data_IF_898365804984
#
_entry.id   IF_898365804984
#
_cell.length_a   1.000
_cell.length_b   1.000
_cell.length_c   1.000
_cell.angle_alpha   90.00
_cell.angle_beta   90.00
_cell.angle_gamma   90.00
#
_symmetry.space_group_name_H-M   'P 1'
#
loop_
_entity.id
_entity.type
_entity.pdbx_description
1 polymer ?
#
# COMPACT_ATOMS: atom_id res chain seq x y z
N UNK A 1 44.53 23.41 -37.65
CA UNK A 1 44.64 22.22 -37.54
C UNK A 1 45.09 21.48 -36.87
N UNK A 2 45.07 20.45 -36.16
CA UNK A 2 44.44 19.53 -36.65
C UNK A 2 43.49 19.43 -35.38
N UNK A 3 42.27 17.88 -35.46
CA UNK A 3 42.34 17.13 -36.07
C UNK A 3 40.21 17.02 -36.17
N UNK A 4 39.52 17.17 -37.49
CA UNK A 4 38.74 17.13 -37.17
C UNK A 4 37.97 15.70 -37.15
N UNK A 5 37.07 15.61 -36.22
CA UNK A 5 36.17 13.95 -36.19
C UNK A 5 35.11 13.92 -37.14
N UNK A 6 35.41 12.87 -37.58
CA UNK A 6 34.01 12.58 -38.66
C UNK A 6 33.66 11.65 -37.42
N UNK A 7 32.28 11.50 -36.97
CA UNK A 7 31.57 10.70 -36.44
C UNK A 7 30.10 10.57 -37.49
N UNK A 8 30.01 9.34 -38.18
CA UNK A 8 29.28 9.09 -38.84
C UNK A 8 27.59 9.37 -38.28
N UNK A 9 27.01 9.82 -38.34
CA UNK A 9 25.06 9.15 -38.30
C UNK A 9 24.79 8.41 -37.77
N UNK A 10 24.61 7.49 -37.01
CA UNK A 10 24.46 6.41 -37.50
C UNK A 10 23.11 6.04 -36.19
N UNK A 11 22.02 6.38 -36.88
CA UNK A 11 21.18 5.94 -36.14
C UNK A 11 20.57 4.52 -35.85
N UNK A 12 21.01 3.77 -35.23
CA UNK A 12 20.85 2.07 -34.77
C UNK A 12 19.00 2.13 -34.54
N UNK A 13 18.47 1.15 -35.32
CA UNK A 13 17.06 1.03 -35.26
C UNK A 13 16.57 0.79 -33.61
N UNK A 14 15.59 0.69 -33.68
CA UNK A 14 14.80 0.11 -32.20
C UNK A 14 15.54 -1.52 -31.53
N UNK A 15 16.10 -1.35 -30.53
CA UNK A 15 16.62 -2.84 -30.21
C UNK A 15 15.33 -3.54 -29.23
N UNK A 16 15.50 -5.33 -29.19
CA UNK A 16 14.25 -5.46 -28.95
C UNK A 16 13.82 -5.24 -27.47
N UNK A 17 14.22 -4.47 -26.68
CA UNK A 17 13.57 -3.33 -25.48
C UNK A 17 13.33 -2.57 -25.59
N UNK A 18 12.77 -1.69 -27.02
CA UNK A 18 12.60 -0.60 -27.47
C UNK A 18 13.70 0.83 -27.56
N UNK A 19 14.67 0.47 -27.38
CA UNK A 19 15.92 1.63 -27.07
C UNK A 19 16.25 2.16 -28.58
N UNK A 20 16.56 3.43 -28.62
CA UNK A 20 16.78 3.94 -30.23
C UNK A 20 18.45 4.46 -29.63
N UNK A 21 19.92 4.17 -29.96
CA UNK A 21 20.97 4.82 -29.81
C UNK A 21 20.79 6.18 -30.65
N UNK A 22 21.28 7.01 -29.82
CA UNK A 22 21.21 8.60 -30.94
C UNK A 22 22.20 9.32 -30.03
N UNK A 23 22.66 10.24 -31.10
CA UNK A 23 23.87 11.18 -30.78
C UNK A 23 23.07 12.28 -30.39
N UNK A 24 23.24 13.03 -28.66
CA UNK A 24 22.57 13.94 -28.43
C UNK A 24 23.26 15.19 -27.92
N UNK A 25 23.50 16.48 -28.08
CA UNK A 25 24.12 18.06 -27.42
C UNK A 25 23.80 17.82 -26.16
N UNK A 26 24.90 17.93 -25.42
CA UNK A 26 24.56 18.00 -23.37
C UNK A 26 23.56 19.12 -23.75
N UNK A 27 23.55 20.06 -23.88
CA UNK A 27 22.86 21.40 -23.89
C UNK A 27 21.09 20.54 -24.06
N UNK A 28 20.87 19.60 -24.78
CA UNK A 28 19.39 19.24 -24.66
C UNK A 28 19.12 18.09 -24.03
N UNK A 29 20.10 17.71 -22.87
CA UNK A 29 19.89 16.52 -21.58
C UNK A 29 19.00 17.88 -20.13
N UNK A 30 18.07 17.39 -20.42
CA UNK A 30 17.69 18.06 -18.94
C UNK A 30 18.06 17.27 -17.79
N UNK A 31 18.56 17.63 -16.53
CA UNK A 31 18.65 16.95 -15.56
C UNK A 31 17.16 17.25 -14.49
N UNK A 32 15.93 16.28 -14.50
CA UNK A 32 15.19 16.17 -13.48
C UNK A 32 15.43 16.65 -12.02
N UNK A 33 14.17 16.30 -11.66
CA UNK A 33 14.31 16.28 -10.06
C UNK A 33 15.23 15.35 -9.32
N UNK A 34 16.13 15.37 -8.84
CA UNK A 34 17.07 13.96 -8.32
C UNK A 34 16.81 14.38 -7.03
N UNK A 35 17.13 13.48 -6.04
CA UNK A 35 17.02 12.72 -4.75
C UNK A 35 18.57 13.68 -4.55
N UNK A 36 19.39 12.90 -4.99
CA UNK A 36 21.06 13.21 -4.96
C UNK A 36 21.32 14.54 -5.59
N UNK A 37 21.85 15.60 -4.81
CA UNK A 37 22.30 17.04 -5.22
C UNK A 37 23.94 17.26 -5.90
N UNK A 38 24.08 16.68 -5.72
CA UNK A 38 25.80 16.58 -5.15
C UNK A 38 26.46 15.19 -5.92
N UNK A 39 26.92 15.07 -7.46
CA UNK A 39 27.41 13.55 -8.19
C UNK A 39 28.53 13.43 -7.28
N UNK A 40 29.37 14.05 -6.59
CA UNK A 40 30.33 13.50 -5.64
C UNK A 40 31.61 13.42 -6.19
N UNK A 41 32.53 12.58 -5.68
CA UNK A 41 34.39 12.54 -6.91
C UNK A 41 33.88 11.69 -8.08
N UNK A 42 34.60 12.28 -9.14
CA UNK A 42 34.24 12.14 -10.50
C UNK A 42 35.57 12.03 -10.93
N UNK A 43 36.76 11.82 -10.02
CA UNK A 43 37.91 12.13 -11.02
C UNK A 43 38.50 10.73 -11.54
N UNK A 44 38.34 9.85 -10.91
CA UNK A 44 38.18 8.29 -11.50
C UNK A 44 37.57 8.46 -12.96
N UNK A 45 36.21 8.58 -12.39
CA UNK A 45 35.06 8.37 -14.11
C UNK A 45 35.63 8.97 -15.21
N UNK A 46 36.26 10.52 -14.97
CA UNK A 46 36.42 11.31 -16.26
C UNK A 46 37.63 10.47 -16.61
N UNK A 47 38.55 10.08 -15.58
CA UNK A 47 40.03 9.15 -15.80
C UNK A 47 39.10 8.20 -17.21
N UNK A 48 38.84 7.25 -16.81
CA UNK A 48 38.11 6.20 -17.39
C UNK A 48 37.39 6.40 -18.66
N UNK A 49 36.57 7.53 -19.03
CA UNK A 49 36.33 8.19 -20.04
C UNK A 49 36.97 8.86 -21.29
N UNK A 50 38.40 9.25 -20.02
CA UNK A 50 38.90 10.15 -21.23
C UNK A 50 40.08 8.94 -21.86
N UNK A 51 40.35 7.73 -21.35
CA UNK A 51 40.75 6.29 -21.95
C UNK A 51 40.51 5.71 -22.65
N UNK A 52 39.72 5.67 -22.39
CA UNK A 52 38.46 4.33 -23.06
C UNK A 52 37.11 4.79 -23.77
N UNK A 53 36.57 5.82 -23.08
CA UNK A 53 35.52 6.39 -23.87
C UNK A 53 34.38 6.18 -22.88
N UNK A 54 33.18 6.98 -23.51
CA UNK A 54 31.98 5.93 -22.86
C UNK A 54 31.45 4.55 -23.00
N UNK A 55 31.74 3.89 -22.38
CA UNK A 55 31.09 2.56 -22.71
C UNK A 55 30.09 2.60 -22.83
N UNK A 56 29.00 3.29 -21.30
CA UNK A 56 27.69 2.66 -21.12
C UNK A 56 27.03 4.25 -21.95
N UNK A 57 25.94 3.91 -22.26
CA UNK A 57 25.41 5.33 -22.33
C UNK A 57 24.45 5.56 -21.76
N UNK A 58 24.24 7.23 -21.97
CA UNK A 58 23.50 7.58 -20.54
C UNK A 58 21.57 7.19 -21.30
N UNK A 59 20.53 6.98 -20.31
CA UNK A 59 19.18 6.67 -20.89
C UNK A 59 18.35 8.05 -20.34
N UNK A 60 17.69 8.68 -21.52
CA UNK A 60 16.89 9.54 -22.13
C UNK A 60 15.38 9.83 -22.33
N UNK A 61 14.45 10.39 -21.70
CA UNK A 61 13.48 10.36 -22.17
C UNK A 61 13.48 10.77 -23.73
N UNK A 62 12.28 10.75 -24.48
CA UNK A 62 11.95 11.42 -25.83
C UNK A 62 12.82 13.39 -26.17
N UNK A 63 12.28 13.69 -24.90
CA UNK A 63 12.16 15.01 -24.72
C UNK A 63 13.24 15.05 -24.13
N UNK A 64 14.52 14.43 -24.27
CA UNK A 64 15.66 14.94 -23.47
C UNK A 64 15.69 14.61 -22.03
N UNK A 65 15.16 14.36 -21.16
CA UNK A 65 14.66 14.54 -19.87
C UNK A 65 15.83 12.93 -19.58
N UNK A 66 17.41 13.19 -18.34
CA UNK A 66 17.77 12.66 -17.78
C UNK A 66 17.00 11.43 -17.33
N UNK A 67 16.92 10.35 -17.80
CA UNK A 67 16.96 8.93 -16.49
C UNK A 67 17.98 8.70 -15.65
N UNK A 68 18.56 7.65 -16.62
CA UNK A 68 19.50 7.10 -15.87
C UNK A 68 21.22 7.82 -15.90
N UNK A 69 22.06 7.98 -15.24
CA UNK A 69 23.76 7.98 -15.29
C UNK A 69 24.24 9.95 -15.52
N UNK A 70 23.56 10.45 -14.64
CA UNK A 70 23.96 11.46 -13.94
C UNK A 70 25.40 11.91 -13.54
N UNK A 71 26.35 11.00 -12.85
CA UNK A 71 27.37 11.06 -12.70
C UNK A 71 28.23 11.12 -14.07
N UNK A 72 27.85 10.21 -15.22
CA UNK A 72 28.64 9.74 -16.91
C UNK A 72 28.32 11.42 -17.42
N UNK A 73 26.77 11.84 -17.21
CA UNK A 73 26.25 13.00 -17.72
C UNK A 73 27.28 14.47 -17.63
N UNK A 74 27.64 14.23 -16.01
CA UNK A 74 28.60 15.67 -14.98
C UNK A 74 30.09 15.17 -15.47
N UNK A 75 30.74 13.67 -15.53
CA UNK A 75 32.21 13.34 -16.00
C UNK A 75 32.23 14.23 -17.49
N UNK A 76 31.33 13.77 -18.33
CA UNK A 76 31.54 14.12 -19.72
C UNK A 76 31.52 15.46 -20.13
N UNK A 77 30.70 16.48 -18.93
CA UNK A 77 30.22 18.07 -18.67
C UNK A 77 31.49 18.47 -18.63
N UNK A 78 32.32 18.24 -17.37
CA UNK A 78 33.55 18.78 -17.16
C UNK A 78 34.71 18.53 -18.00
N UNK A 79 34.88 17.03 -18.83
CA UNK A 79 36.22 16.93 -20.01
C UNK A 79 35.66 18.12 -20.76
N UNK A 80 34.24 18.79 -21.21
CA UNK A 80 34.42 19.42 -21.62
C UNK A 80 33.47 18.72 -23.51
N UNK A 81 32.92 17.81 -23.42
CA UNK A 81 32.17 17.18 -24.49
C UNK A 81 30.93 17.93 -24.94
N UNK A 82 30.99 17.71 -26.50
CA UNK A 82 29.42 18.78 -27.15
C UNK A 82 28.68 18.00 -27.21
N UNK A 83 28.39 16.89 -27.08
CA UNK A 83 27.47 15.58 -28.02
C UNK A 83 27.84 14.12 -27.21
N UNK A 84 27.18 13.83 -26.50
CA UNK A 84 27.01 12.35 -26.48
C UNK A 84 26.34 10.90 -27.05
N UNK A 85 26.71 10.17 -27.03
CA UNK A 85 25.59 8.85 -27.03
C UNK A 85 24.88 8.43 -25.91
N UNK A 86 23.79 8.22 -26.54
CA UNK A 86 22.61 8.37 -25.31
C UNK A 86 21.49 7.19 -25.98
N UNK A 87 20.47 6.59 -25.52
CA UNK A 87 19.73 5.92 -25.08
C UNK A 87 18.47 6.55 -25.29
N UNK A 88 17.68 6.46 -25.96
CA UNK A 88 16.36 6.99 -26.03
C UNK A 88 15.51 6.14 -25.90
N UNK A 89 14.55 6.12 -24.54
CA UNK A 89 13.60 5.04 -24.33
C UNK A 89 12.27 5.87 -25.09
N UNK A 90 11.44 5.35 -25.48
CA UNK A 90 10.04 5.62 -26.15
C UNK A 90 8.67 4.52 -24.89
N UNK A 91 7.61 5.13 -24.39
CA UNK A 91 6.48 4.45 -24.06
C UNK A 91 6.38 4.58 -22.60
N UNK A 92 7.48 5.02 -22.14
CA UNK A 92 7.92 4.88 -20.66
C UNK A 92 7.09 5.50 -19.58
N UNK A 93 6.32 4.74 -18.42
CA UNK A 93 5.73 5.84 -17.65
C UNK A 93 6.73 6.93 -16.66
N UNK A 94 6.55 8.11 -16.34
CA UNK A 94 7.52 9.08 -15.32
C UNK A 94 7.66 8.45 -14.32
N UNK A 95 7.18 7.37 -13.68
CA UNK A 95 7.29 6.81 -12.45
C UNK A 95 7.82 5.50 -12.45
N UNK A 96 7.66 4.64 -13.72
CA UNK A 96 9.03 3.82 -13.84
C UNK A 96 10.32 4.44 -14.35
N UNK A 97 10.29 5.54 -14.75
CA UNK A 97 11.70 6.64 -15.56
C UNK A 97 12.45 6.77 -13.91
N UNK A 98 11.65 7.03 -12.84
CA UNK A 98 12.36 7.39 -11.91
C UNK A 98 13.07 6.54 -10.81
N UNK A 99 12.19 5.54 -11.01
CA UNK A 99 12.48 4.08 -10.30
C UNK A 99 14.16 3.70 -10.80
N UNK A 100 14.04 3.73 -12.53
CA UNK A 100 15.26 3.06 -12.95
C UNK A 100 16.29 4.43 -13.04
N UNK A 101 16.12 5.62 -13.07
CA UNK A 101 16.70 6.54 -12.41
C UNK A 101 17.72 6.15 -11.30
N UNK A 102 16.96 5.37 -10.08
CA UNK A 102 17.61 5.72 -8.79
C UNK A 102 18.24 4.35 -8.62
N UNK A 103 17.51 3.08 -9.28
CA UNK A 103 18.30 2.18 -9.45
C UNK A 103 19.63 2.12 -10.05
N UNK A 104 20.00 2.63 -11.30
CA UNK A 104 21.35 3.03 -11.75
C UNK A 104 22.35 3.39 -11.20
N UNK A 105 21.82 5.21 -10.31
CA UNK A 105 22.74 5.89 -9.62
C UNK A 105 22.93 4.78 -8.67
N UNK A 106 22.32 3.85 -8.39
CA UNK A 106 22.70 3.02 -6.72
C UNK A 106 23.60 1.97 -7.12
N UNK A 107 23.44 1.38 -8.21
CA UNK A 107 24.50 0.20 -8.97
C UNK A 107 25.54 0.79 -8.82
N UNK A 108 26.22 1.73 -9.36
CA UNK A 108 28.02 2.48 -9.60
C UNK A 108 28.58 2.79 -8.01
N UNK A 109 27.99 3.43 -6.94
CA UNK A 109 28.59 3.43 -5.38
C UNK A 109 28.11 4.52 -4.53
N UNK A 110 27.27 4.01 -3.80
CA UNK A 110 27.04 3.88 -2.39
C UNK A 110 25.91 2.92 -1.54
N UNK A 111 25.90 2.37 -0.65
CA UNK A 111 24.70 1.57 -0.36
C UNK A 111 23.84 2.26 0.51
N UNK A 112 22.95 2.74 0.29
CA UNK A 112 21.76 3.48 0.29
C UNK A 112 21.44 3.20 1.89
N UNK A 113 21.74 4.09 2.44
CA UNK A 113 21.61 4.37 3.96
C UNK A 113 20.14 3.76 4.35
N UNK A 114 19.90 2.96 5.66
CA UNK A 114 19.22 2.34 6.37
C UNK A 114 17.65 3.22 6.23
N UNK A 115 17.35 4.76 6.03
CA UNK A 115 16.81 5.71 6.56
C UNK A 115 16.44 5.89 5.04
N UNK A 116 17.47 5.75 4.11
CA UNK A 116 16.72 6.17 2.31
C UNK A 116 16.19 5.02 2.05
N UNK A 117 16.55 3.85 2.54
CA UNK A 117 15.89 2.40 2.36
C UNK A 117 14.37 2.43 2.63
N UNK A 118 14.20 2.52 3.99
CA UNK A 118 13.27 3.45 4.16
C UNK A 118 12.17 3.83 3.96
N UNK A 119 12.99 4.86 3.49
CA UNK A 119 11.79 5.99 2.39
C UNK A 119 11.50 5.10 1.24
N UNK A 120 12.09 4.86 0.64
CA UNK A 120 12.24 4.61 -0.53
C UNK A 120 10.77 2.93 -0.44
N UNK A 121 11.27 2.31 0.70
CA UNK A 121 10.43 1.37 0.85
C UNK A 121 8.84 1.51 1.15
N UNK A 122 8.91 2.70 1.69
CA UNK A 122 7.21 3.09 2.21
C UNK A 122 6.75 3.48 0.69
N UNK A 123 7.59 4.04 0.04
CA UNK A 123 6.71 4.47 -1.56
C UNK A 123 6.47 3.59 -2.55
N UNK A 124 7.36 2.38 -2.46
CA UNK A 124 7.30 1.04 -3.37
C UNK A 124 6.31 0.82 -2.72
N UNK A 125 5.57 0.22 -1.33
CA UNK A 125 5.11 -0.50 -0.62
C UNK A 125 3.59 0.47 -1.24
N UNK A 126 3.23 1.30 -1.15
CA UNK A 126 2.25 2.32 -1.26
C UNK A 126 1.71 2.01 -2.80
N UNK A 127 2.81 2.05 -3.85
CA UNK A 127 2.39 1.39 -5.01
C UNK A 127 2.17 -0.16 -5.40
N UNK A 128 3.00 -0.90 -4.96
CA UNK A 128 2.40 -2.14 -4.99
C UNK A 128 1.10 -2.27 -4.74
N UNK A 129 0.74 -1.37 -3.07
CA UNK A 129 -0.82 -1.51 -3.05
C UNK A 129 -1.74 -0.92 -4.09
N UNK A 130 -1.67 0.05 -4.56
CA UNK A 130 -2.34 0.64 -5.76
C UNK A 130 -2.61 -0.46 -6.84
N UNK A 131 -1.29 -1.15 -7.18
CA UNK A 131 -1.63 -1.98 -8.47
C UNK A 131 -2.10 -3.24 -8.28
N UNK A 132 -1.65 -3.38 -6.78
CA UNK A 132 -2.85 -4.91 -5.98
C UNK A 132 -4.04 -4.44 -6.58
N UNK A 133 -4.69 -3.47 -5.89
CA UNK A 133 -5.95 -3.00 -6.26
C UNK A 133 -6.37 -2.82 -7.15
N UNK A 134 -5.49 -2.37 -8.56
CA UNK A 134 -6.16 -2.05 -9.99
C UNK A 134 -5.73 -3.89 -10.23
N UNK A 135 -5.07 -4.55 -9.96
CA UNK A 135 -5.02 -5.78 -10.37
C UNK A 135 -6.74 -6.84 -9.84
N UNK A 136 -7.05 -6.25 -8.41
CA UNK A 136 -8.07 -7.18 -7.89
C UNK A 136 -9.70 -6.55 -8.40
N UNK A 137 -9.64 -5.35 -8.82
CA UNK A 137 -10.86 -5.03 -9.43
C UNK A 137 -10.81 -5.25 -11.09
N UNK A 138 -9.70 -5.18 -11.77
CA UNK A 138 -9.12 -5.56 -13.11
C UNK A 138 -10.34 -7.29 -12.98
N UNK A 139 -9.80 -8.09 -11.95
CA UNK A 139 -9.91 -9.42 -12.06
C UNK A 139 -11.36 -9.77 -11.30
N UNK A 140 -11.71 -8.79 -10.13
CA UNK A 140 -12.84 -8.94 -9.81
C UNK A 140 -14.40 -8.87 -10.43
N UNK A 141 -14.19 -8.19 -11.51
CA UNK A 141 -15.31 -8.16 -12.80
C UNK A 141 -15.50 -9.25 -14.18
N UNK A 142 -14.17 -10.29 -13.88
CA UNK A 142 -14.02 -10.80 -14.86
C UNK A 142 -14.02 -12.25 -14.49
N UNK A 143 -14.81 -13.12 -13.65
CA UNK A 143 -15.37 -14.31 -13.10
C UNK A 143 -16.66 -14.64 -14.00
N UNK A 144 -16.41 -14.91 -15.53
CA UNK A 144 -17.58 -15.67 -15.74
C UNK A 144 -17.09 -16.22 -17.18
N UNK A 145 -16.72 -16.92 -17.65
CA UNK A 145 -17.15 -17.57 -18.33
C UNK A 145 -15.12 -17.30 -19.69
N UNK A 146 -14.39 -18.46 -19.58
CA UNK A 146 -13.00 -18.23 -20.88
C UNK A 146 -12.19 -17.48 -19.65
N UNK A 147 -11.40 -18.05 -18.74
CA UNK A 147 -9.91 -18.10 -18.38
C UNK A 147 -9.34 -18.48 -19.77
N UNK A 148 -8.55 -18.01 -20.50
CA UNK A 148 -6.99 -18.48 -21.12
C UNK A 148 -6.28 -19.16 -20.33
N UNK A 149 -5.85 -20.11 -20.41
CA UNK A 149 -4.64 -21.10 -19.87
C UNK A 149 -3.79 -20.19 -20.05
N UNK A 150 -3.22 -19.09 -19.08
CA UNK A 150 -2.42 -18.51 -18.61
C UNK A 150 -0.74 -19.32 -17.89
N UNK A 151 -0.64 -20.94 -18.45
CA UNK A 151 -0.04 -21.28 -18.14
C UNK A 151 0.93 -20.51 -19.02
N UNK A 152 1.83 -19.62 -17.77
CA UNK A 152 2.74 -19.10 -18.93
C UNK A 152 4.05 -19.54 -20.18
N UNK A 153 3.85 -19.24 -21.51
CA UNK A 153 4.91 -19.80 -22.10
C UNK A 153 5.85 -19.80 -21.27
N UNK A 154 7.08 -21.61 -22.04
CA UNK A 154 7.88 -21.98 -21.31
C UNK A 154 9.01 -20.66 -21.02
N UNK A 155 9.19 -20.78 -20.58
CA UNK A 155 10.47 -19.19 -20.21
C UNK A 155 9.71 -17.83 -19.84
N UNK A 156 8.44 -17.70 -19.67
CA UNK A 156 7.56 -16.26 -19.64
C UNK A 156 7.93 -15.91 -17.86
N UNK A 157 8.66 -15.04 -17.63
CA UNK A 157 9.04 -14.91 -15.85
C UNK A 157 7.82 -14.82 -15.37
N UNK A 158 7.46 -15.33 -14.39
CA UNK A 158 6.71 -15.52 -13.21
C UNK A 158 6.15 -14.27 -12.34
N UNK A 159 4.51 -13.48 -13.48
CA UNK A 159 4.46 -12.10 -12.93
C UNK A 159 4.28 -11.93 -11.08
N UNK A 160 5.06 -10.94 -10.78
CA UNK A 160 5.51 -11.02 -9.57
C UNK A 160 4.07 -11.24 -8.84
N UNK A 161 4.04 -12.37 -7.81
CA UNK A 161 3.31 -13.23 -7.21
C UNK A 161 3.26 -12.51 -5.85
N UNK A 162 3.03 -11.98 -4.46
CA UNK A 162 3.37 -11.23 -3.26
C UNK A 162 2.47 -10.27 -2.82
N UNK A 163 2.36 -10.29 -1.44
CA UNK A 163 1.91 -9.15 -0.73
C UNK A 163 2.56 -8.07 -0.60
N UNK A 164 2.21 -6.27 -1.28
CA UNK A 164 3.03 -5.19 -1.85
C UNK A 164 3.93 -5.26 -0.81
N UNK A 165 3.95 -4.91 1.00
CA UNK A 165 5.44 -5.03 1.20
C UNK A 165 6.44 -6.12 1.34
N UNK A 166 6.64 -7.18 0.09
CA UNK A 166 7.72 -8.11 -0.19
C UNK A 166 7.97 -7.87 -1.38
N UNK A 167 6.69 -7.22 -2.13
CA UNK A 167 7.50 -6.94 -3.47
C UNK A 167 8.53 -5.90 -3.44
N UNK A 168 8.23 -4.61 -2.44
CA UNK A 168 8.68 -3.22 -2.34
C UNK A 168 10.12 -3.73 -1.84
N UNK A 169 10.22 -4.58 -0.31
CA UNK A 169 11.09 -4.75 -0.05
C UNK A 169 12.26 -5.83 -1.03
N UNK A 170 12.05 -6.44 -1.79
CA UNK A 170 12.25 -6.96 -2.88
C UNK A 170 13.30 -6.19 -4.43
N UNK A 171 12.71 -5.37 -4.20
CA UNK A 171 12.69 -4.04 -5.42
C UNK A 171 13.68 -3.38 -4.70
N UNK A 172 14.01 -3.30 -3.40
CA UNK A 172 14.99 -2.66 -3.08
C UNK A 172 16.57 -3.19 -2.98
N UNK A 173 16.14 -4.19 -1.69
CA UNK A 173 17.01 -5.12 -1.15
C UNK A 173 17.84 -6.51 -2.07
N UNK A 174 16.84 -7.37 -3.13
CA UNK A 174 16.63 -8.06 -3.57
C UNK A 174 16.80 -8.68 -2.64
N UNK A 175 16.19 -8.85 -1.09
CA UNK A 175 15.47 -9.40 -0.09
C UNK A 175 13.93 -9.40 0.11
N UNK A 176 13.72 -10.45 0.83
CA UNK A 176 12.27 -10.31 1.84
C UNK A 176 12.44 -9.91 3.01
N UNK A 177 13.41 -8.42 3.47
CA UNK A 177 14.09 -7.74 4.82
C UNK A 177 12.21 -6.62 5.15
N UNK A 178 11.66 -6.86 4.61
CA UNK A 178 10.21 -5.74 4.49
C UNK A 178 9.89 -5.91 6.42
N UNK A 179 10.46 -6.43 6.94
CA UNK A 179 10.33 -6.25 8.59
C UNK A 179 11.34 -5.16 9.63
N UNK A 180 12.61 -5.29 8.79
CA UNK A 180 13.40 -4.24 8.67
C UNK A 180 12.82 -2.76 8.34
N UNK A 181 12.86 -2.64 7.41
CA UNK A 181 12.13 -1.32 6.58
C UNK A 181 10.98 -0.82 7.80
N UNK A 182 9.77 -1.85 7.91
CA UNK A 182 8.81 -1.09 8.88
C UNK A 182 9.46 -0.92 10.12
N UNK A 183 10.68 -1.37 10.70
CA UNK A 183 10.86 -0.59 12.03
C UNK A 183 11.53 0.53 11.84
N UNK A 184 12.04 0.89 10.82
CA UNK A 184 12.94 2.31 10.55
C UNK A 184 11.73 3.31 9.92
N UNK A 185 10.73 2.92 9.43
CA UNK A 185 9.57 3.58 9.50
C UNK A 185 8.94 4.24 10.71
N UNK A 186 8.63 2.98 11.14
CA UNK A 186 8.23 3.23 12.78
C UNK A 186 8.44 4.35 13.41
N UNK A 187 9.86 4.50 13.67
CA UNK A 187 10.67 5.08 14.53
C UNK A 187 10.90 6.60 13.68
N UNK A 188 11.08 6.82 12.59
CA UNK A 188 10.49 8.05 11.82
C UNK A 188 8.82 8.47 12.17
N UNK A 189 7.89 7.79 11.99
CA UNK A 189 6.63 8.10 12.10
C UNK A 189 6.75 8.80 13.82
N UNK A 190 7.25 8.25 14.55
CA UNK A 190 7.05 8.53 15.98
C UNK A 190 8.13 9.77 16.54
N UNK A 191 9.65 10.01 15.40
CA UNK A 191 10.27 10.81 15.22
C UNK A 191 9.35 12.21 15.05
N UNK A 192 8.83 12.16 13.81
CA UNK A 192 7.87 13.39 12.93
C UNK A 192 6.70 13.58 13.84
N UNK A 193 5.73 12.95 14.53
CA UNK A 193 4.28 12.69 14.27
C UNK A 193 4.20 13.83 16.05
N UNK A 194 3.60 14.74 15.63
CA UNK A 194 3.24 15.81 16.61
C UNK A 194 2.28 15.65 18.31
N UNK A 195 1.62 14.40 17.82
CA UNK A 195 0.91 13.80 18.56
C UNK A 195 1.96 12.73 19.47
N UNK A 196 3.31 12.18 19.27
CA UNK A 196 3.90 11.00 20.13
C UNK A 196 4.56 12.35 21.02
N UNK A 197 4.76 11.67 21.83
CA UNK A 197 5.24 12.84 23.52
C UNK A 197 6.64 12.90 23.36
N UNK A 198 7.08 14.01 23.76
CA UNK A 198 8.26 15.15 23.62
C UNK A 198 9.61 13.35 23.66
N UNK A 199 9.93 12.94 24.60
CA UNK A 199 10.55 12.01 25.18
C UNK A 199 10.79 10.62 24.20
N UNK A 200 9.44 10.68 23.49
CA UNK A 200 9.66 9.03 22.63
C UNK A 200 9.95 9.81 21.46
N UNK A 201 9.83 11.17 21.45
CA UNK A 201 10.79 12.25 19.47
C UNK A 201 11.87 12.23 20.07
N UNK A 202 12.35 12.01 21.22
CA UNK A 202 13.92 12.12 20.91
C UNK A 202 14.41 11.12 21.17
N UNK A 203 14.28 9.67 21.74
CA UNK A 203 14.44 8.68 21.95
C UNK A 203 14.24 7.99 20.13
N UNK A 204 13.31 8.50 19.42
CA UNK A 204 13.27 7.93 18.19
C UNK A 204 14.09 8.50 17.03
N UNK A 205 14.64 9.82 17.24
CA UNK A 205 15.64 10.05 16.84
C UNK A 205 17.46 10.27 17.24
N UNK A 206 17.07 9.45 18.35
CA UNK A 206 18.40 9.25 18.90
C UNK A 206 18.54 7.57 18.61
N UNK A 207 17.58 6.71 18.17
CA UNK A 207 17.60 5.94 17.43
C UNK A 207 17.87 5.76 16.14
N UNK A 208 17.13 6.78 15.16
CA UNK A 208 17.94 6.68 13.95
C UNK A 208 18.93 7.29 13.49
N UNK A 209 19.47 8.09 14.50
CA UNK A 209 21.10 8.71 14.30
C UNK A 209 22.10 7.36 14.37
N UNK A 210 22.00 6.50 15.49
CA UNK A 210 22.76 5.15 16.19
C UNK A 210 22.47 4.24 14.30
N UNK A 211 21.18 4.33 14.08
CA UNK A 211 21.52 3.44 12.62
C UNK A 211 21.90 3.83 11.56
N UNK A 212 21.51 5.18 11.63
CA UNK A 212 22.23 5.58 10.26
C UNK A 212 24.24 5.12 10.73
N UNK A 213 24.59 5.40 12.05
CA UNK A 213 26.07 4.63 11.96
C UNK A 213 25.83 3.52 12.17
N UNK A 214 25.10 2.63 11.53
CA UNK A 214 25.25 1.07 11.32
C UNK A 214 25.16 0.17 12.66
N UNK A 215 24.38 0.57 14.06
CA UNK A 215 23.75 -0.17 15.11
C UNK A 215 23.07 -0.99 14.67
N UNK A 216 22.36 -2.45 15.44
CA UNK A 216 21.85 -3.15 14.91
C UNK A 216 19.61 -2.43 14.98
N UNK A 217 19.54 -2.26 13.97
CA UNK A 217 17.76 -1.65 14.32
C UNK A 217 16.97 -2.43 15.17
N UNK A 218 16.61 -3.75 15.36
CA UNK A 218 15.57 -4.59 16.23
C UNK A 218 15.88 -4.30 17.62
N UNK A 219 17.32 -4.41 18.37
CA UNK A 219 17.13 -3.84 19.81
C UNK A 219 16.82 -2.15 19.94
N UNK A 220 17.20 -1.37 18.98
CA UNK A 220 16.78 0.13 19.45
C UNK A 220 15.53 0.35 18.69
N UNK A 221 14.50 -0.30 18.04
CA UNK A 221 13.22 -0.23 17.81
C UNK A 221 12.70 -1.07 19.01
N UNK A 222 13.16 -2.13 19.93
CA UNK A 222 11.79 -2.48 20.77
C UNK A 222 12.38 -1.59 21.79
N UNK A 223 13.69 -0.95 22.04
CA UNK A 223 13.98 0.28 23.53
C UNK A 223 12.62 1.23 22.82
N UNK A 224 12.51 1.83 21.92
CA UNK A 224 11.34 2.85 21.43
C UNK A 224 10.47 2.65 21.94
N UNK A 225 9.83 1.36 21.38
CA UNK A 225 8.32 0.72 21.31
C UNK A 225 8.04 0.45 22.82
N UNK A 226 9.15 0.14 23.48
CA UNK A 226 8.58 0.09 25.18
C UNK A 226 8.21 1.24 25.89
N UNK A 227 9.03 1.90 25.48
CA UNK A 227 8.68 3.57 25.90
C UNK A 227 7.86 3.99 25.13
N UNK A 228 7.20 4.03 24.25
CA UNK A 228 6.41 4.09 24.10
C UNK A 228 4.96 3.48 24.18
N UNK A 229 4.78 2.58 24.32
CA UNK A 229 3.81 1.48 24.86
C UNK A 229 3.51 1.91 26.00
N UNK A 230 4.50 2.41 26.93
CA UNK A 230 4.18 2.97 28.44
C UNK A 230 3.43 4.05 28.68
N UNK A 231 3.80 4.86 27.76
CA UNK A 231 3.20 6.36 27.64
C UNK A 231 1.90 5.94 26.99
N UNK A 232 1.34 5.21 26.09
CA UNK A 232 0.01 4.84 26.17
C UNK A 232 -0.20 4.20 27.53
N UNK A 233 0.15 2.81 27.97
CA UNK A 233 -0.75 2.78 29.17
C UNK A 233 -0.58 3.65 30.76
N UNK A 234 0.42 4.74 30.76
CA UNK A 234 0.50 5.91 31.73
C UNK A 234 -0.89 7.25 31.47
N UNK A 235 -1.20 7.20 29.96
CA UNK A 235 -2.47 7.44 29.76
C UNK A 235 -3.91 7.26 30.59
N UNK A 236 -4.57 8.00 31.68
CA UNK A 236 -5.57 7.59 32.22
C UNK A 236 -6.41 7.52 31.03
N UNK A 237 -7.22 6.36 30.15
CA UNK A 237 -8.08 5.97 29.65
C UNK A 237 -8.81 6.44 30.84
N UNK A 238 -9.96 7.71 31.36
CA UNK A 238 -11.16 7.93 31.77
C UNK A 238 -11.75 6.02 31.50
N UNK A 239 -11.79 5.62 32.48
CA UNK A 239 -11.74 4.14 32.10
C UNK A 239 -13.45 3.79 32.11
N UNK A 240 -13.85 4.21 30.83
CA UNK A 240 -15.58 4.40 31.01
C UNK A 240 -15.69 3.00 31.20
N UNK A 241 -17.27 2.87 31.37
CA UNK A 241 -17.75 1.39 31.83
C UNK A 241 -17.73 -0.02 31.08
N UNK A 242 -17.78 1.08 29.65
CA UNK A 242 -17.20 0.29 28.55
C UNK A 242 -15.75 -0.96 28.33
N UNK A 243 -15.10 -0.47 28.96
CA UNK A 243 -13.20 -0.42 29.19
C UNK A 243 -13.38 -1.49 30.36
N UNK A 244 -13.68 -1.01 31.75
CA UNK A 244 -14.28 -2.36 32.66
C UNK A 244 -14.81 -3.74 32.46
N UNK A 245 -15.70 -3.49 31.65
CA UNK A 245 -16.60 -4.43 30.90
C UNK A 245 -16.26 -5.31 30.09
N UNK A 246 -14.92 -4.85 28.97
CA UNK A 246 -14.11 -5.58 28.46
C UNK A 246 -13.26 -6.14 28.92
N UNK A 247 -12.54 -5.78 30.03
CA UNK A 247 -11.45 -5.91 30.85
C UNK A 247 -12.21 -7.36 32.15
N UNK A 248 -13.40 -7.40 32.44
CA UNK A 248 -14.34 -8.31 33.21
C UNK A 248 -14.33 -9.44 32.20
N UNK A 249 -14.67 -9.42 31.26
CA UNK A 249 -15.00 -10.33 29.99
C UNK A 249 -13.84 -11.18 29.39
N UNK A 250 -12.62 -10.47 29.98
CA UNK A 250 -11.66 -11.01 28.99
C UNK A 250 -10.80 -11.70 30.61
N UNK A 251 -10.75 -11.37 31.50
CA UNK A 251 -10.52 -12.23 32.99
C UNK A 251 -11.19 -13.48 32.85
N UNK A 252 -12.69 -13.36 32.41
CA UNK A 252 -13.95 -14.91 32.34
C UNK A 252 -13.61 -15.62 31.41
N UNK A 253 -12.31 -15.24 30.37
CA UNK A 253 -11.90 -15.64 29.03
C UNK A 253 -10.35 -16.50 29.61
N UNK A 254 -9.74 -15.48 29.61
CA UNK A 254 -8.53 -16.13 30.56
C UNK A 254 -8.70 -17.42 31.72
N UNK A 255 -9.95 -17.26 32.36
CA UNK A 255 -10.09 -18.46 33.90
C UNK A 255 -10.21 -19.75 33.11
N UNK A 256 -10.63 -19.72 31.37
CA UNK A 256 -10.55 -21.02 30.88
C UNK A 256 -9.76 -21.55 29.65
N UNK A 257 -8.56 -21.39 30.24
CA UNK A 257 -7.30 -21.92 29.58
C UNK A 257 -7.24 -23.57 29.67
N UNK A 258 -8.04 -24.18 29.14
CA UNK A 258 -8.27 -25.13 29.28
C UNK A 258 -8.93 -26.06 27.84
N UNK A 259 -8.39 -26.07 26.79
CA UNK A 259 -8.96 -27.20 25.66
C UNK A 259 -8.21 -26.82 24.68
N UNK A 260 -6.85 -27.68 24.39
CA UNK A 260 -6.56 -27.83 23.17
C UNK A 260 -6.89 -28.74 22.43
N UNK A 261 -6.94 -28.38 20.79
CA UNK A 261 -6.87 -29.10 19.77
C UNK A 261 -8.92 -29.45 19.46
N UNK A 262 -9.34 -28.57 18.62
CA UNK A 262 -10.45 -29.44 17.71
C UNK A 262 -9.60 -29.22 16.50
N UNK A 263 -10.29 -29.85 15.77
CA UNK A 263 -9.81 -30.31 14.31
C UNK A 263 -11.08 -29.30 13.20
N UNK A 264 -10.84 -28.59 12.21
CA UNK A 264 -11.12 -27.58 11.11
C UNK A 264 -12.18 -28.72 10.96
N UNK A 265 -13.60 -28.66 11.28
CA UNK A 265 -14.42 -29.72 10.43
C UNK A 265 -14.44 -28.76 9.07
N UNK A 266 -14.39 -28.59 7.80
CA UNK A 266 -14.97 -28.30 6.63
C UNK A 266 -16.63 -28.98 6.76
N UNK A 267 -17.25 -27.88 6.70
CA UNK A 267 -18.80 -27.65 6.71
C UNK A 267 -19.50 -26.68 6.34
N UNK A 268 -21.02 -26.60 5.54
CA UNK A 268 -21.28 -25.42 5.08
C UNK A 268 -22.22 -24.68 6.03
N UNK A 269 -21.43 -23.93 7.28
CA UNK A 269 -22.30 -23.37 8.32
C UNK A 269 -22.68 -22.00 7.90
N UNK A 270 -24.22 -21.76 7.57
CA UNK A 270 -24.44 -20.31 7.34
C UNK A 270 -24.23 -19.63 9.05
N UNK A 271 -22.93 -19.05 8.62
CA UNK A 271 -22.56 -18.43 9.86
C UNK A 271 -23.24 -16.78 10.44
N UNK A 272 -24.32 -16.68 10.57
CA UNK A 272 -25.32 -15.11 10.80
C UNK A 272 -24.41 -14.51 11.76
N UNK A 273 -24.06 -12.89 11.35
CA UNK A 273 -23.37 -12.06 11.61
C UNK A 273 -23.74 -11.52 13.13
N UNK A 274 -23.43 -11.14 13.90
CA UNK A 274 -23.79 -10.88 15.57
C UNK A 274 -24.84 -9.67 15.35
N UNK A 275 -25.52 -9.32 16.40
CA UNK A 275 -27.14 -8.03 16.22
C UNK A 275 -25.74 -7.57 16.13
N UNK A 276 -24.64 -7.25 16.90
CA UNK A 276 -23.95 -5.95 17.11
C UNK A 276 -23.80 -5.35 15.78
N UNK A 277 -22.75 -6.41 14.44
CA UNK A 277 -22.56 -6.25 13.90
C UNK A 277 -23.46 -5.58 12.83
N UNK A 278 -24.62 -6.08 12.62
CA UNK A 278 -26.44 -5.81 12.52
C UNK A 278 -26.49 -4.23 12.71
N UNK A 279 -26.41 -3.96 13.54
CA UNK A 279 -26.86 -2.29 14.27
C UNK A 279 -25.53 -1.58 13.98
N UNK A 280 -24.26 -1.73 13.11
CA UNK A 280 -23.33 -1.32 13.00
C UNK A 280 -23.58 -0.83 12.07
N UNK A 281 -23.98 -2.12 10.81
CA UNK A 281 -24.42 -1.51 9.41
C UNK A 281 -25.43 -0.73 9.49
N UNK A 282 -26.51 -0.59 9.81
CA UNK A 282 -27.41 0.19 9.98
C UNK A 282 -27.51 2.11 10.23
N UNK A 283 -26.52 1.98 11.11
CA UNK A 283 -26.04 3.22 12.04
C UNK A 283 -25.09 3.68 10.71
N UNK A 284 -24.31 2.89 10.11
CA UNK A 284 -23.21 3.70 8.96
C UNK A 284 -24.13 3.71 7.77
N UNK A 285 -25.28 3.00 7.68
CA UNK A 285 -25.87 3.54 6.34
C UNK A 285 -27.26 4.67 6.91
N UNK A 286 -27.36 5.32 7.97
CA UNK A 286 -28.18 6.59 8.52
C UNK A 286 -27.49 8.11 7.39
N UNK A 287 -28.63 8.27 6.95
CA UNK A 287 -28.72 9.64 6.48
C UNK A 287 -27.69 9.65 5.25
N UNK A 288 -27.69 7.98 4.63
CA UNK A 288 -26.69 7.63 3.42
C UNK A 288 -26.89 8.54 2.10
N UNK A 289 -28.87 8.60 1.82
CA UNK A 289 -29.78 8.81 1.12
C UNK A 289 -29.72 10.69 0.76
N UNK A 290 -29.17 11.13 1.73
CA UNK A 290 -29.14 12.76 1.51
C UNK A 290 -27.74 13.40 1.00
N UNK A 291 -26.61 12.07 0.84
CA UNK A 291 -25.26 12.40 0.26
C UNK A 291 -25.43 11.99 -1.53
N UNK A 292 -26.50 11.96 -1.92
CA UNK A 292 -26.75 11.56 -3.44
C UNK A 292 -27.97 12.54 -4.13
N UNK A 293 -27.47 13.37 -5.48
CA UNK A 293 -28.78 13.56 -5.97
C UNK A 293 -28.78 12.64 -6.93
N UNK A 294 -30.59 12.62 -6.78
CA UNK A 294 -31.32 11.59 -7.34
C UNK A 294 -31.79 12.19 -8.89
N UNK A 295 -31.66 13.23 -9.57
CA UNK A 295 -31.57 13.28 -11.00
C UNK A 295 -30.04 12.51 -11.70
N UNK A 296 -29.17 13.05 -10.49
CA UNK A 296 -28.20 13.07 -10.99
C UNK A 296 -27.24 11.22 -11.30
N UNK A 297 -28.38 10.83 -10.55
CA UNK A 297 -27.91 9.12 -10.60
C UNK A 297 -28.92 8.73 -11.75
N UNK A 298 -30.32 9.34 -11.83
CA UNK A 298 -31.07 8.80 -12.90
C UNK A 298 -30.80 8.83 -14.19
N UNK A 299 -29.62 10.12 -14.44
CA UNK A 299 -28.97 10.29 -15.53
C UNK A 299 -27.67 9.82 -15.72
N UNK A 300 -27.09 9.27 -14.66
CA UNK A 300 -25.86 8.63 -14.86
C UNK A 300 -25.59 6.71 -14.09
N UNK A 301 -27.30 6.28 -14.27
CA UNK A 301 -27.01 4.89 -13.60
C UNK A 301 -27.15 4.06 -14.95
N UNK A 302 -26.33 2.67 -15.56
CA UNK A 302 -26.38 1.94 -16.42
C UNK A 302 -27.98 0.97 -15.78
N UNK A 303 -28.21 0.08 -16.84
CA UNK A 303 -29.69 -0.19 -16.64
C UNK A 303 -29.12 -1.22 -15.72
N UNK A 304 -27.69 -2.05 -15.89
CA UNK A 304 -27.73 -3.06 -14.98
C UNK A 304 -27.12 -2.51 -13.44
N UNK A 305 -26.70 -1.45 -13.39
CA UNK A 305 -27.09 -0.84 -11.83
C UNK A 305 -28.33 -0.25 -11.24
N UNK A 306 -28.83 -0.06 -12.19
CA UNK A 306 -30.41 0.52 -11.43
C UNK A 306 -31.24 -1.13 -11.02
N UNK A 307 -30.74 -2.17 -11.87
CA UNK A 307 -31.76 -3.69 -11.78
C UNK A 307 -30.54 -4.53 -10.23
N UNK A 308 -29.50 -3.99 -10.59
CA UNK A 308 -28.51 -4.22 -8.82
C UNK A 308 -29.19 -3.12 -7.52
N UNK A 309 -29.22 -2.37 -7.38
CA UNK A 309 -29.76 -1.13 -6.65
C UNK A 309 -31.15 -1.73 -6.27
N UNK A 310 -32.14 -1.81 -7.50
CA UNK A 310 -33.86 -2.44 -7.27
C UNK A 310 -33.99 -3.48 -6.74
N UNK A 311 -32.97 -5.04 -6.55
CA UNK A 311 -32.79 -5.96 -6.23
C UNK A 311 -32.61 -5.98 -4.80
N UNK A 312 -31.53 -4.95 -4.66
CA UNK A 312 -30.95 -4.69 -2.80
C UNK A 312 -31.92 -4.38 -1.81
N UNK A 313 -32.26 -2.75 -3.27
CA UNK A 313 -33.43 -2.73 -2.08
C UNK A 313 -34.68 -3.60 -1.53
N UNK A 314 -35.50 -4.05 -3.00
CA UNK A 314 -36.66 -5.12 -2.64
C UNK A 314 -35.85 -6.17 -1.46
N UNK A 315 -34.47 -6.77 -1.33
CA UNK A 315 -34.44 -7.99 -0.56
C UNK A 315 -34.51 -7.28 0.66
N UNK A 316 -34.20 -5.90 0.90
CA UNK A 316 -33.85 -5.46 2.21
C UNK A 316 -35.25 -4.75 2.80
N UNK A 317 -36.00 -4.72 2.07
CA UNK A 317 -37.57 -4.29 2.28
C UNK A 317 -38.07 -5.75 2.77
N UNK A 318 -38.21 -7.01 1.73
CA UNK A 318 -38.54 -8.13 2.08
C UNK A 318 -37.86 -8.54 3.99
N UNK A 319 -36.57 -8.37 3.76
CA UNK A 319 -36.46 -8.93 5.16
C UNK A 319 -36.25 -8.06 6.31
N UNK A 320 -36.91 -6.74 6.21
CA UNK A 320 -37.31 -6.09 7.19
C UNK A 320 -38.68 -5.96 7.50
N UNK A 321 -39.91 -6.73 6.38
CA UNK A 321 -40.78 -7.42 6.74
C UNK A 321 -41.30 -8.45 7.89
N UNK A 322 -40.13 -9.13 6.88
CA UNK A 322 -39.99 -10.74 8.25
C UNK A 322 -39.68 -10.32 9.53
N UNK A 323 -38.62 -8.90 9.61
CA UNK A 323 -38.54 -8.98 11.20
C UNK A 323 -39.10 -8.19 11.65
N UNK A 324 -40.37 -7.61 11.02
CA UNK A 324 -41.16 -6.91 12.03
C UNK A 324 -42.54 -8.08 12.24
N UNK A 325 -42.64 -9.41 11.70
CA UNK A 325 -43.40 -10.11 11.45
C UNK A 325 -42.84 -11.12 12.51
N UNK A 326 -41.45 -11.18 12.71
CA UNK A 326 -41.10 -11.84 13.93
C UNK A 326 -40.96 -11.29 15.49
N UNK A 327 -41.04 -10.07 15.07
CA UNK A 327 -40.93 -9.64 16.83
C UNK A 327 -42.56 -9.27 16.88
N UNK A 328 -43.13 -9.49 16.60
CA UNK A 328 -44.46 -9.42 16.61
C UNK A 328 -45.18 -10.40 17.35
N UNK A 329 -44.40 -11.56 16.66
CA UNK A 329 -44.47 -13.18 17.32
C UNK A 329 -43.95 -13.12 18.59
N UNK A 330 -42.80 -12.52 18.43
CA UNK A 330 -41.83 -12.94 20.09
C UNK A 330 -42.76 -11.85 21.34
N UNK A 331 -43.40 -10.96 21.24
CA UNK A 331 -43.66 -9.99 21.82
C UNK A 331 -45.09 -10.56 22.62
N UNK A 332 -45.81 -11.65 21.53
CA UNK A 332 -47.25 -12.20 22.05
C UNK A 332 -46.78 -13.71 22.83
N UNK A 333 -45.49 -14.07 22.58
CA UNK A 333 -45.08 -15.11 23.67
C UNK A 333 -44.84 -14.72 24.92
N UNK A 334 -44.29 -13.87 25.36
CA UNK A 334 -43.52 -13.23 26.33
C UNK A 334 -44.87 -12.54 27.29
N UNK A 335 -46.28 -12.66 27.03
CA UNK A 335 -46.92 -12.38 28.12
C UNK A 335 -47.85 -13.37 29.24
N UNK A 336 -47.31 -14.17 30.27
CA UNK A 336 -47.28 -15.11 31.10
C UNK A 336 -48.86 -14.03 31.95
N UNK A 337 -49.61 -15.62 32.65
CA UNK A 337 -50.71 -15.62 32.41
C UNK A 337 -51.60 -15.12 33.80
N UNK A 338 -52.18 -14.23 33.53
CA UNK A 338 -53.41 -13.47 34.45
C UNK A 338 -54.73 -14.52 34.73
N UNK A 339 -54.59 -14.92 36.17
CA UNK A 339 -55.43 -15.37 36.71
C UNK A 339 -57.37 -15.61 36.24
N UNK A 340 -57.55 -17.09 36.48
CA UNK A 340 -58.28 -17.68 36.85
C UNK A 340 -58.61 -17.83 38.10
N UNK A 341 -59.48 -16.94 38.71
CA UNK A 341 -59.64 -17.06 40.11
C UNK A 341 -61.06 -16.34 40.42
N UNK A 342 -61.96 -16.76 40.17
CA UNK A 342 -63.61 -16.60 40.82
C UNK A 342 -63.52 -15.71 41.70
N UNK A 343 -65.24 -14.97 41.41
CA UNK A 343 -65.58 -14.67 42.45
C UNK A 343 -67.59 -14.88 41.13
N UNK A 344 -68.14 -16.28 42.28
CA UNK A 344 -69.77 -16.54 42.20
C UNK A 344 -70.61 -14.64 42.36
N UNK A 345 -71.49 -14.25 42.09
CA UNK A 345 -72.85 -14.08 41.81
C UNK A 345 -73.32 -14.10 41.47
N UNK A 346 -74.39 -15.37 42.04
CA UNK A 346 -75.93 -15.95 41.74
C UNK A 346 -76.84 -13.97 42.21
N UNK A 347 -77.29 -13.66 41.01
CA UNK A 347 -78.93 -14.68 41.07
C UNK A 347 -79.95 -13.52 40.00
N UNK A 348 -81.07 -14.52 39.77
CA UNK A 348 -82.14 -13.85 39.51
C UNK A 348 -82.62 -13.91 37.73
N UNK A 349 -83.29 -14.81 37.25
CA UNK A 349 -84.22 -15.10 36.84
C UNK A 349 -84.45 -16.55 35.71
N UNK A 350 -85.10 -17.90 35.87
CA UNK A 350 -86.01 -18.76 35.81
C UNK A 350 -85.72 -19.47 36.38
#
# INVERSE_FOLDING_TARGET
MPETHPAARTQHGPDARGRIELDRTLDSIVVGTRYRKDPGDLTKLMDSINELGLLQPVTITPDGVLICGWRRLEAVRRLGWRSMNVWVRSGISGKLESLMAQRDDNELHLSLNELEKATLYRELKQISAEEGERRKQATQFGAGQSAPNTGGAPGAPPGATGKARRQAAMAITGKASYNTHERVCALMDWASRKATPPEIRTMANDALRKIENGEPIKPLYQEVKAAYDETQAIQPEVETELARLAREALERINGKKGRKGLKRNQGPTRHFRSVRSFVLTWTELDGWTEMYDVDALAAGLTLADWEQFDRVVTATIAFRDQLITARRHATRDTGEPGDAGDIDIEDTSA
#
